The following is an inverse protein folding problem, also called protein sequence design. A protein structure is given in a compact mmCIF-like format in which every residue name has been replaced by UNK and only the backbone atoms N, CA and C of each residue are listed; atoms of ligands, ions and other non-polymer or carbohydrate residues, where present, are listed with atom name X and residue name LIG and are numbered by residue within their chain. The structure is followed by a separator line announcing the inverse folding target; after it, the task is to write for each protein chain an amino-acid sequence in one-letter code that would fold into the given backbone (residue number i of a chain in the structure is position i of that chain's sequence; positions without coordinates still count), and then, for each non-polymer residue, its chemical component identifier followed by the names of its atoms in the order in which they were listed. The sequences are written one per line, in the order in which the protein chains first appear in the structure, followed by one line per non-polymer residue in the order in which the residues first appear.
data_IF_731612002477
#
_entry.id   IF_731612002477
#
_cell.length_a   1.000
_cell.length_b   1.000
_cell.length_c   1.000
_cell.angle_alpha   90.00
_cell.angle_beta   90.00
_cell.angle_gamma   90.00
#
_symmetry.space_group_name_H-M   'P 1'
#
loop_
_entity.id
_entity.type
_entity.pdbx_description
1 polymer ?
#
# COMPACT_ATOMS: atom_id res chain seq x y z
N UNK A 1 44.51 -26.80 33.75
CA UNK A 1 45.38 -26.09 32.96
C UNK A 1 45.82 -26.96 31.88
N UNK A 2 45.25 -27.31 31.12
CA UNK A 2 44.84 -26.65 29.79
C UNK A 2 43.40 -27.16 29.23
N UNK A 3 42.04 -26.93 29.24
CA UNK A 3 41.45 -27.54 28.39
C UNK A 3 40.35 -26.51 28.55
N UNK A 4 40.30 -25.63 27.52
CA UNK A 4 38.97 -24.75 27.10
C UNK A 4 39.56 -23.64 26.04
N UNK A 5 39.65 -24.57 24.87
CA UNK A 5 40.12 -23.21 23.78
C UNK A 5 39.77 -24.04 22.04
N UNK A 6 39.29 -24.96 22.32
CA UNK A 6 38.66 -25.76 20.57
C UNK A 6 37.18 -25.70 20.68
N UNK A 7 36.63 -24.87 20.81
CA UNK A 7 34.93 -24.96 20.78
C UNK A 7 34.80 -23.94 19.92
N UNK A 8 35.37 -22.70 19.71
CA UNK A 8 35.02 -21.64 18.90
C UNK A 8 35.59 -21.58 17.19
N UNK A 9 36.16 -22.53 16.92
CA UNK A 9 37.48 -23.02 15.96
C UNK A 9 36.16 -23.96 14.37
N UNK A 10 34.89 -24.33 15.12
CA UNK A 10 34.03 -25.53 14.22
C UNK A 10 32.70 -24.59 13.78
N UNK A 11 32.47 -23.50 14.35
CA UNK A 11 31.86 -22.73 13.29
C UNK A 11 32.24 -22.02 12.52
N UNK A 12 33.06 -21.37 12.18
CA UNK A 12 33.88 -21.07 10.40
C UNK A 12 33.42 -22.34 9.94
N UNK A 13 34.03 -23.46 9.61
CA UNK A 13 33.79 -24.33 8.45
C UNK A 13 32.72 -24.85 8.74
N UNK A 14 31.65 -24.57 9.38
CA UNK A 14 30.20 -24.96 9.10
C UNK A 14 29.71 -23.90 8.07
N UNK A 15 29.64 -22.79 8.37
CA UNK A 15 29.42 -20.90 7.77
C UNK A 15 30.57 -21.50 5.93
N UNK A 16 31.02 -21.82 5.95
CA UNK A 16 31.93 -21.69 4.83
C UNK A 16 31.58 -23.14 3.99
N UNK A 17 30.71 -24.36 4.55
CA UNK A 17 30.28 -25.58 3.91
C UNK A 17 28.86 -25.13 3.56
N UNK A 18 28.28 -24.25 3.99
CA UNK A 18 27.15 -23.69 3.64
C UNK A 18 27.16 -22.37 2.16
N UNK A 19 28.23 -21.75 2.63
CA UNK A 19 27.98 -20.69 1.24
C UNK A 19 28.38 -21.59 0.43
N UNK A 20 29.72 -22.45 0.52
CA UNK A 20 29.78 -23.34 -1.08
C UNK A 20 29.05 -24.36 -1.90
N UNK A 21 28.20 -24.70 -0.37
CA UNK A 21 26.77 -25.34 -0.94
C UNK A 21 25.68 -24.57 -1.71
N UNK A 22 25.29 -23.14 -1.00
CA UNK A 22 25.03 -22.25 -1.98
C UNK A 22 25.74 -21.90 -3.24
N UNK A 23 26.93 -21.58 -3.22
CA UNK A 23 27.49 -21.30 -4.56
C UNK A 23 27.37 -22.54 -5.60
N UNK A 24 27.81 -23.57 -5.35
CA UNK A 24 27.78 -25.07 -6.36
C UNK A 24 25.99 -24.74 -6.64
N UNK A 25 24.67 -24.40 -5.88
CA UNK A 25 23.67 -25.04 -5.88
C UNK A 25 23.18 -23.68 -6.98
N UNK A 26 24.05 -22.04 -6.98
CA UNK A 26 23.71 -21.47 -8.08
C UNK A 26 24.04 -21.10 -9.52
N UNK A 27 25.58 -21.67 -8.87
CA UNK A 27 26.58 -22.29 -10.37
C UNK A 27 25.59 -23.12 -11.23
N UNK A 28 25.11 -24.31 -10.44
CA UNK A 28 24.50 -25.67 -11.29
C UNK A 28 23.26 -25.35 -11.41
N UNK A 29 22.33 -24.16 -10.97
CA UNK A 29 20.96 -23.41 -11.43
C UNK A 29 21.37 -22.82 -12.67
N UNK A 30 22.21 -21.45 -12.56
CA UNK A 30 22.84 -20.43 -13.78
C UNK A 30 23.32 -21.76 -15.12
N UNK A 31 24.23 -22.82 -14.76
CA UNK A 31 24.26 -23.57 -16.44
C UNK A 31 22.94 -24.93 -16.37
N UNK A 32 22.48 -25.02 -15.33
CA UNK A 32 21.80 -26.25 -16.08
C UNK A 32 20.10 -25.11 -16.84
N UNK A 33 20.21 -23.95 -16.30
CA UNK A 33 19.10 -23.21 -17.01
C UNK A 33 19.21 -22.51 -18.50
N UNK A 34 19.91 -21.97 -18.62
CA UNK A 34 20.22 -21.27 -19.78
C UNK A 34 20.33 -21.94 -20.58
N UNK A 35 21.30 -23.38 -21.20
CA UNK A 35 20.83 -23.70 -22.36
C UNK A 35 20.06 -24.40 -22.70
N UNK A 36 18.90 -25.14 -21.15
CA UNK A 36 17.82 -25.51 -21.62
C UNK A 36 16.81 -24.82 -22.08
N UNK A 37 16.60 -23.55 -21.95
CA UNK A 37 15.52 -22.66 -21.57
C UNK A 37 15.68 -22.12 -23.48
N UNK A 38 17.10 -21.92 -23.87
CA UNK A 38 17.79 -22.01 -25.05
C UNK A 38 17.46 -22.81 -25.91
N UNK A 39 16.59 -23.60 -25.62
CA UNK A 39 16.87 -24.68 -26.75
C UNK A 39 15.49 -25.29 -26.71
N UNK A 40 14.39 -24.48 -26.02
CA UNK A 40 13.22 -24.73 -25.82
C UNK A 40 12.13 -24.72 -27.57
N UNK A 41 11.62 -25.46 -28.14
CA UNK A 41 11.23 -25.56 -29.28
C UNK A 41 10.15 -24.20 -29.25
N UNK A 42 10.27 -22.98 -29.94
CA UNK A 42 9.83 -22.18 -30.18
C UNK A 42 8.21 -21.70 -30.08
N UNK A 43 7.47 -23.36 -30.70
CA UNK A 43 6.34 -23.81 -30.53
C UNK A 43 6.08 -24.07 -29.31
N UNK A 44 6.49 -23.84 -28.12
CA UNK A 44 6.22 -24.63 -26.78
C UNK A 44 6.29 -23.62 -25.81
N UNK A 45 6.83 -22.22 -26.34
CA UNK A 45 6.46 -21.08 -25.53
C UNK A 45 5.54 -21.05 -25.14
N UNK A 46 4.92 -20.85 -24.33
CA UNK A 46 3.21 -20.42 -24.15
C UNK A 46 3.60 -18.82 -24.38
N UNK A 47 2.99 -18.72 -25.28
CA UNK A 47 3.07 -17.16 -25.83
C UNK A 47 1.86 -16.77 -24.75
N UNK A 48 2.05 -16.09 -23.50
CA UNK A 48 1.61 -14.90 -22.44
C UNK A 48 1.28 -13.49 -23.54
N UNK A 49 0.21 -13.92 -23.92
CA UNK A 49 -0.18 -12.64 -24.98
C UNK A 49 -0.22 -11.31 -23.19
N UNK A 50 0.73 -10.56 -22.98
CA UNK A 50 0.47 -9.17 -22.03
C UNK A 50 0.37 -8.76 -23.14
N UNK A 51 -1.22 -7.72 -22.35
CA UNK A 51 -2.11 -6.83 -23.20
C UNK A 51 -1.21 -5.23 -23.16
N UNK A 52 -1.31 -5.03 -24.24
CA UNK A 52 -0.62 -3.57 -24.60
C UNK A 52 -0.66 -2.47 -23.12
N UNK A 53 -0.67 -2.30 -22.32
CA UNK A 53 -0.89 -1.00 -21.49
C UNK A 53 -0.40 0.43 -22.20
N UNK A 54 -0.17 0.28 -22.83
CA UNK A 54 0.37 1.55 -23.16
C UNK A 54 -0.69 2.96 -22.98
N UNK A 55 -0.32 3.76 -21.95
CA UNK A 55 -1.33 4.79 -21.27
C UNK A 55 -2.17 4.39 -20.20
N UNK A 56 -2.15 3.15 -19.99
CA UNK A 56 -2.84 2.41 -18.74
C UNK A 56 -2.48 2.78 -17.53
N UNK A 57 -3.34 3.01 -16.46
CA UNK A 57 -2.49 3.67 -15.56
C UNK A 57 -3.17 3.03 -14.12
N UNK A 58 -1.84 2.82 -13.29
CA UNK A 58 -2.81 2.30 -11.48
C UNK A 58 -2.27 3.52 -10.48
N UNK A 59 -3.31 3.12 -9.37
CA UNK A 59 -2.51 3.37 -8.56
C UNK A 59 -3.56 3.50 -7.10
N UNK A 60 -2.82 4.08 -6.10
CA UNK A 60 -3.70 3.59 -4.83
C UNK A 60 -4.24 5.23 -4.59
N UNK A 61 -5.54 5.38 -3.93
CA UNK A 61 -6.21 6.21 -3.42
C UNK A 61 -6.85 5.97 -2.25
N UNK A 62 -6.19 7.03 -0.95
CA UNK A 62 -7.23 7.22 0.01
C UNK A 62 -7.99 7.69 -0.13
N UNK A 63 -9.18 7.96 0.71
CA UNK A 63 -10.72 8.14 1.22
C UNK A 63 -10.48 8.52 2.44
N UNK A 64 -10.36 10.15 2.70
CA UNK A 64 -10.16 10.89 4.01
C UNK A 64 -11.45 11.73 4.18
N UNK A 65 -11.69 12.31 5.28
CA UNK A 65 -12.65 13.09 5.86
C UNK A 65 -13.08 12.83 7.28
N UNK A 66 -13.63 13.84 8.29
CA UNK A 66 -14.41 13.63 8.96
C UNK A 66 -15.07 12.03 9.32
N UNK A 67 -15.61 12.04 10.60
CA UNK A 67 -16.62 10.96 10.76
C UNK A 67 -17.96 11.11 10.23
N UNK A 68 -18.91 9.75 9.55
CA UNK A 68 -20.05 10.11 9.07
C UNK A 68 -20.16 10.64 7.69
N UNK A 69 -19.14 11.58 6.47
CA UNK A 69 -19.57 12.21 5.69
C UNK A 69 -19.44 11.59 4.40
N UNK A 70 -19.85 10.14 4.63
CA UNK A 70 -20.61 9.08 3.73
C UNK A 70 -19.07 8.28 2.72
N UNK A 71 -17.86 8.60 3.34
CA UNK A 71 -16.63 7.94 2.55
C UNK A 71 -16.98 6.11 2.44
N UNK A 72 -17.35 5.56 3.22
CA UNK A 72 -18.09 4.23 2.60
C UNK A 72 -18.94 4.33 1.55
N UNK A 73 -19.69 4.92 1.90
CA UNK A 73 -21.36 5.19 0.88
C UNK A 73 -20.76 5.29 -0.50
N UNK A 74 -19.72 5.98 -0.25
CA UNK A 74 -18.99 6.84 -1.83
C UNK A 74 -18.18 5.28 -2.41
N UNK A 75 -17.35 5.00 -1.50
CA UNK A 75 -16.65 3.67 -1.54
C UNK A 75 -17.67 2.25 -2.61
N UNK A 76 -18.45 1.86 -2.08
CA UNK A 76 -19.35 1.35 -2.11
C UNK A 76 -20.41 1.61 -3.62
N UNK A 77 -20.58 2.69 -3.95
CA UNK A 77 -21.28 3.51 -5.25
C UNK A 77 -19.98 3.10 -6.69
N UNK A 78 -18.84 3.97 -6.34
CA UNK A 78 -17.85 3.40 -7.01
C UNK A 78 -17.16 1.71 -7.68
N UNK A 79 -17.05 1.06 -6.29
CA UNK A 79 -17.08 -0.44 -6.76
C UNK A 79 -18.09 -1.27 -6.80
N UNK A 80 -19.39 -0.65 -6.99
CA UNK A 80 -20.94 -1.27 -7.79
C UNK A 80 -21.04 -2.46 -7.13
N UNK A 81 -20.49 -2.93 -5.52
CA UNK A 81 -20.68 -3.96 -4.93
C UNK A 81 -20.55 -3.15 -3.05
N UNK A 82 -20.91 -3.86 -2.51
CA UNK A 82 -21.05 -3.66 -1.48
C UNK A 82 -19.97 -4.37 -0.74
N UNK A 83 -18.20 -3.51 -0.41
CA UNK A 83 -17.60 -4.43 -0.21
C UNK A 83 -16.75 -3.36 0.86
N UNK A 84 -17.76 -2.45 1.55
CA UNK A 84 -16.66 -1.72 2.64
C UNK A 84 -18.83 -1.80 3.80
N UNK A 85 -18.36 -1.90 5.09
CA UNK A 85 -19.37 -2.06 5.91
C UNK A 85 -20.24 -0.62 6.05
N UNK A 86 -21.01 -0.24 5.05
CA UNK A 86 -21.40 1.28 5.70
C UNK A 86 -22.29 1.05 7.03
N UNK A 87 -21.72 1.60 8.18
CA UNK A 87 -22.46 1.53 9.05
C UNK A 87 -22.91 3.35 10.15
N UNK A 88 -23.60 3.84 10.46
CA UNK A 88 -23.69 4.75 11.30
C UNK A 88 -23.53 4.78 12.63
N UNK A 89 -22.62 3.81 12.95
CA UNK A 89 -21.91 3.61 14.04
C UNK A 89 -20.62 4.09 13.79
N UNK A 90 -19.86 5.00 14.53
CA UNK A 90 -18.37 5.13 14.45
C UNK A 90 -17.59 3.87 14.64
N UNK A 91 -16.62 3.71 14.06
CA UNK A 91 -15.31 2.69 14.26
C UNK A 91 -15.99 1.48 13.46
N UNK A 92 -16.43 0.95 12.59
CA UNK A 92 -16.44 0.14 12.22
C UNK A 92 -15.37 -0.63 10.92
N UNK A 93 -14.29 -0.21 10.63
CA UNK A 93 -13.20 -0.27 10.06
C UNK A 93 -11.94 -1.16 10.26
N UNK A 94 -11.68 -2.08 11.41
CA UNK A 94 -10.27 -2.76 11.81
C UNK A 94 -9.58 -3.33 10.57
N UNK A 95 -9.81 -3.50 10.02
CA UNK A 95 -8.73 -3.93 8.30
C UNK A 95 -8.85 -2.67 7.37
N UNK A 96 -8.06 -2.32 6.61
CA UNK A 96 -8.41 -1.38 5.70
C UNK A 96 -8.66 -2.32 4.43
N UNK A 97 -10.21 -1.88 3.94
CA UNK A 97 -10.98 -2.56 3.06
C UNK A 97 -10.49 -2.10 1.65
N UNK A 98 -10.06 -2.66 1.02
CA UNK A 98 -9.55 -1.94 -0.59
C UNK A 98 -10.62 -2.41 -1.64
N UNK A 99 -10.44 -1.34 -1.96
CA UNK A 99 -11.74 -1.55 -2.99
C UNK A 99 -11.10 -1.32 -4.60
N UNK A 100 -11.37 -2.45 -4.98
CA UNK A 100 -10.74 -2.35 -7.01
C UNK A 100 -11.42 -1.51 -7.73
N UNK A 101 -11.30 -0.59 -8.69
CA UNK A 101 -12.15 0.39 -9.75
C UNK A 101 -11.36 -0.14 -10.90
N UNK A 102 -11.92 -0.58 -11.20
CA UNK A 102 -11.14 -0.78 -12.83
C UNK A 102 -12.21 -0.33 -14.00
N UNK A 103 -11.03 0.60 -14.61
CA UNK A 103 -12.31 1.01 -15.70
C UNK A 103 -10.96 0.87 -16.97
N UNK A 104 -11.87 1.58 -17.98
CA UNK A 104 -11.42 0.96 -19.54
C UNK A 104 -9.48 1.58 -19.63
N UNK A 105 -9.43 2.49 -18.79
CA UNK A 105 -7.46 2.96 -18.82
C UNK A 105 -7.35 3.35 -17.74
N UNK A 106 -7.79 3.01 -16.57
CA UNK A 106 -6.74 2.65 -15.49
C UNK A 106 -7.83 1.67 -14.43
N UNK A 107 -6.99 1.62 -13.35
CA UNK A 107 -7.15 0.35 -11.99
C UNK A 107 -6.81 1.56 -10.61
N UNK A 108 -7.94 1.54 -10.37
CA UNK A 108 -7.53 2.18 -9.27
C UNK A 108 -7.39 1.17 -7.05
N UNK A 109 -6.98 1.31 -6.58
CA UNK A 109 -7.12 0.46 -5.65
C UNK A 109 -7.79 1.70 -4.31
N UNK A 110 -8.91 2.14 -3.90
CA UNK A 110 -9.46 3.06 -2.94
C UNK A 110 -8.80 2.57 -1.28
N UNK A 111 -8.39 2.92 -0.73
CA UNK A 111 -8.25 2.81 0.34
C UNK A 111 -9.29 3.54 1.76
N UNK A 112 -10.18 2.73 1.87
CA UNK A 112 -10.75 3.24 3.37
C UNK A 112 -10.03 3.70 3.99
N UNK A 113 -10.06 4.73 4.89
CA UNK A 113 -9.74 5.04 6.40
C UNK A 113 -10.70 5.86 7.37
N UNK A 114 -10.43 5.34 8.26
CA UNK A 114 -10.96 5.58 9.51
C UNK A 114 -11.81 7.37 9.94
N UNK A 115 -12.69 7.53 9.77
CA UNK A 115 -12.92 9.32 10.00
C UNK A 115 -11.87 9.94 10.68
N UNK A 116 -11.18 11.06 10.22
CA UNK A 116 -9.86 11.48 10.89
C UNK A 116 -11.28 12.69 11.96
N UNK A 117 -10.48 12.41 13.36
CA UNK A 117 -11.08 13.43 14.21
C UNK A 117 -10.26 13.54 15.65
N UNK A 118 -10.24 14.43 16.37
CA UNK A 118 -9.47 14.72 17.46
C UNK A 118 -9.67 14.09 18.57
N UNK A 119 -8.69 13.29 18.51
CA UNK A 119 -8.29 12.14 19.51
C UNK A 119 -8.63 12.68 21.42
N UNK A 120 -9.84 11.95 21.68
CA UNK A 120 -10.03 12.32 22.89
C UNK A 120 -10.21 10.95 23.75
N UNK A 121 -9.73 9.76 23.41
CA UNK A 121 -9.63 8.58 23.82
C UNK A 121 -8.24 7.77 23.31
N UNK A 122 -7.70 6.91 23.60
CA UNK A 122 -6.19 6.04 23.40
C UNK A 122 -6.86 5.36 21.79
N UNK A 123 -8.30 4.59 21.36
CA UNK A 123 -8.65 4.30 20.35
C UNK A 123 -8.77 5.31 19.31
N UNK A 124 -9.43 6.41 19.61
CA UNK A 124 -9.34 7.60 18.56
C UNK A 124 -7.66 7.96 18.31
N UNK A 125 -6.68 7.78 19.33
CA UNK A 125 -5.50 7.78 19.05
C UNK A 125 -4.97 7.00 17.70
N UNK A 126 -5.02 5.84 17.91
CA UNK A 126 -5.13 4.59 17.04
C UNK A 126 -5.44 4.81 15.64
N UNK A 127 -6.24 4.93 15.68
CA UNK A 127 -7.07 5.13 14.81
C UNK A 127 -6.78 6.57 13.56
N UNK A 128 -6.17 7.78 14.43
CA UNK A 128 -5.19 8.27 13.74
C UNK A 128 -3.53 8.15 13.07
N UNK A 129 -3.35 6.41 14.29
CA UNK A 129 -1.41 6.18 13.80
C UNK A 129 -2.39 5.17 12.47
N UNK A 130 -3.91 4.90 12.17
CA UNK A 130 -4.24 3.32 11.00
C UNK A 130 -4.16 4.28 10.18
N UNK A 131 -4.39 5.88 9.93
CA UNK A 131 -4.87 6.82 8.60
C UNK A 131 -3.65 7.25 8.38
N UNK A 132 -2.51 7.45 9.18
CA UNK A 132 -1.16 7.81 9.09
C UNK A 132 -0.40 6.95 8.38
N UNK A 133 -0.49 5.60 8.23
CA UNK A 133 0.13 4.81 7.59
C UNK A 133 -0.51 4.45 6.30
N UNK A 134 -1.88 4.67 6.28
CA UNK A 134 -2.82 4.62 5.00
C UNK A 134 -2.21 5.60 4.09
N UNK A 135 -1.76 6.63 4.96
CA UNK A 135 -1.75 8.03 3.93
C UNK A 135 -0.26 8.24 3.32
N UNK A 136 0.49 7.06 3.83
CA UNK A 136 2.14 7.31 3.66
C UNK A 136 2.39 6.25 1.71
N UNK A 137 0.96 5.42 2.23
CA UNK A 137 1.55 4.34 1.37
C UNK A 137 0.38 4.31 -0.15
N UNK A 138 -0.13 5.90 -0.18
CA UNK A 138 -1.10 5.83 -1.24
C UNK A 138 -0.56 7.14 -2.60
N UNK A 139 -0.92 6.90 -4.31
CA UNK A 139 -0.64 8.17 -4.73
C UNK A 139 -1.46 9.30 -4.95
N UNK A 140 -2.63 9.25 -4.08
CA UNK A 140 -3.70 10.31 -4.06
C UNK A 140 -4.21 10.07 -3.06
N UNK A 141 -4.96 11.49 -2.19
CA UNK A 141 -5.95 11.54 -1.62
C UNK A 141 -7.11 12.23 -1.56
N UNK A 142 -7.85 11.70 -1.76
CA UNK A 142 -9.55 11.75 -1.66
C UNK A 142 -10.41 12.74 -0.32
N UNK A 143 -10.35 13.85 -0.46
CA UNK A 143 -10.84 14.29 0.89
C UNK A 143 -12.28 15.15 0.51
N UNK A 144 -12.81 13.87 1.30
CA UNK A 144 -14.44 14.47 1.55
C UNK A 144 -14.91 15.16 2.36
N UNK A 145 -15.65 16.33 2.05
CA UNK A 145 -16.49 17.12 2.24
C UNK A 145 -18.42 16.52 2.47
N UNK A 146 -18.70 16.87 3.64
CA UNK A 146 -20.27 16.90 3.43
C UNK A 146 -20.84 17.77 2.12
N UNK A 147 -21.90 17.18 1.44
CA UNK A 147 -22.53 18.25 0.58
C UNK A 147 -23.41 18.74 0.86
N UNK A 148 -24.54 18.92 2.30
CA UNK A 148 -25.46 18.95 2.69
C UNK A 148 -25.14 20.11 4.15
N UNK A 149 -23.66 20.62 4.19
CA UNK A 149 -23.51 20.88 5.28
C UNK A 149 -22.26 22.44 5.20
N UNK A 150 -22.20 22.99 6.16
CA UNK A 150 -21.29 24.24 6.01
C UNK A 150 -20.19 23.55 6.47
N UNK A 151 -18.94 24.06 5.45
CA UNK A 151 -17.46 23.14 5.78
C UNK A 151 -17.08 24.06 7.28
N UNK A 152 -16.93 23.07 8.49
CA UNK A 152 -16.62 23.29 9.86
C UNK A 152 -15.33 23.15 10.30
N UNK A 153 -15.32 23.57 11.60
CA UNK A 153 -13.91 23.78 11.87
C UNK A 153 -13.02 22.21 12.27
N UNK A 154 -13.92 21.06 12.13
CA UNK A 154 -13.54 20.08 12.41
C UNK A 154 -12.85 19.57 10.47
N UNK A 155 -13.49 19.72 9.50
CA UNK A 155 -12.69 20.11 7.99
C UNK A 155 -11.68 20.69 7.55
N UNK A 156 -11.56 21.83 8.19
CA UNK A 156 -10.56 22.99 8.04
C UNK A 156 -9.57 22.21 8.73
N UNK A 157 -9.32 21.98 9.85
CA UNK A 157 -8.25 21.37 10.78
C UNK A 157 -7.91 19.88 9.89
N UNK A 158 -8.53 19.07 9.84
CA UNK A 158 -7.98 17.69 8.37
C UNK A 158 -7.40 18.72 7.24
N UNK A 159 -8.33 19.42 6.58
CA UNK A 159 -7.41 19.89 5.50
C UNK A 159 -5.92 20.80 5.86
N UNK A 160 -5.83 21.70 6.64
CA UNK A 160 -4.77 22.14 7.09
C UNK A 160 -3.78 20.84 7.76
N UNK A 161 -4.20 20.20 8.40
CA UNK A 161 -3.28 18.42 8.37
C UNK A 161 -2.59 17.98 7.59
N UNK A 162 -3.40 17.53 6.20
CA UNK A 162 -2.93 17.08 4.96
C UNK A 162 -2.17 17.95 4.55
N UNK A 163 -2.03 19.02 3.86
CA UNK A 163 -1.64 20.13 3.33
C UNK A 163 -0.14 19.95 4.39
N UNK A 164 -0.21 20.50 5.99
CA UNK A 164 1.22 20.39 6.00
C UNK A 164 2.24 19.12 6.32
N UNK A 165 1.39 17.92 6.24
CA UNK A 165 2.40 16.35 6.26
C UNK A 165 2.43 16.18 5.07
N UNK A 166 1.78 16.43 3.60
CA UNK A 166 1.85 15.68 2.47
C UNK A 166 1.73 16.59 1.42
N UNK A 167 1.40 17.98 1.89
CA UNK A 167 1.98 18.18 0.79
C UNK A 167 3.18 19.95 0.55
N UNK A 168 3.71 20.09 -0.36
CA UNK A 168 4.02 21.18 0.06
C UNK A 168 3.47 22.54 -0.92
N UNK A 169 4.10 23.62 -0.54
CA UNK A 169 3.67 25.40 -1.68
C UNK A 169 4.91 24.65 -2.68
N UNK A 170 4.73 24.99 -3.96
CA UNK A 170 5.30 25.37 -4.97
C UNK A 170 5.77 26.91 -5.20
N UNK A 171 6.66 27.53 -6.07
CA UNK A 171 6.77 28.77 -6.07
C UNK A 171 6.18 29.50 -6.22
N UNK A 172 5.11 28.65 -7.25
CA UNK A 172 3.72 29.79 -7.08
C UNK A 172 2.96 29.68 -6.21
N UNK A 173 2.59 29.01 -5.14
CA UNK A 173 1.85 29.16 -4.20
C UNK A 173 0.87 28.55 -4.39
N UNK A 174 1.04 27.37 -5.49
CA UNK A 174 0.34 26.23 -5.92
C UNK A 174 0.54 25.02 -4.46
N UNK A 175 -0.36 24.08 -4.17
CA UNK A 175 -0.07 22.96 -3.29
C UNK A 175 0.17 21.51 -4.13
N UNK A 176 1.42 21.31 -4.31
CA UNK A 176 2.09 20.21 -4.74
C UNK A 176 2.35 18.90 -3.64
N UNK A 177 1.67 17.65 -4.20
CA UNK A 177 1.87 16.48 -3.43
C UNK A 177 3.46 16.50 -2.94
N UNK A 178 3.92 15.80 -1.63
CA UNK A 178 5.12 15.85 -1.50
C UNK A 178 5.92 14.63 -2.35
#
# INVERSE_FOLDING_TARGET
MNSMKDVDDMSGDMDEMYEMDDEMNDEMNDEMNDDMFANLDHSLKASVEVPDFNGYKSGFVAVVGRPNVGKSTLMNALIGTQIAIASSRPETTRKAIRGILTTPNAQMVLVDTPGIHRPRTLLGQRLNDIVDESLADVDAIAFLLPADQEIGPGDRRILSRLRSDFAKKDAAGNWVWK
#
